data_IF_943672026993
#
_entry.id   IF_943672026993
#
_cell.length_a   1.000
_cell.length_b   1.000
_cell.length_c   1.000
_cell.angle_alpha   90.00
_cell.angle_beta   90.00
_cell.angle_gamma   90.00
#
_symmetry.space_group_name_H-M   'P 1'
#
loop_
_entity.id
_entity.type
_entity.pdbx_description
1 polymer ?
#
# COMPACT_ATOMS: atom_id res chain seq x y z
N UNK A 1 -23.14 1.76 10.48
CA UNK A 1 -22.08 1.39 10.50
C UNK A 1 -21.34 0.72 9.06
N UNK A 2 -20.47 0.20 9.40
CA UNK A 2 -19.86 -0.71 7.82
C UNK A 2 -19.45 -2.03 8.51
N UNK A 3 -20.96 -2.86 7.57
CA UNK A 3 -20.70 -4.80 8.15
C UNK A 3 -19.41 -5.37 7.47
N UNK A 4 -18.67 -6.07 7.89
CA UNK A 4 -17.73 -7.10 7.35
C UNK A 4 -18.35 -7.95 6.37
N UNK A 5 -18.71 -8.18 5.31
CA UNK A 5 -19.63 -9.28 4.38
C UNK A 5 -18.81 -10.58 4.05
N UNK A 6 -16.78 -10.39 3.89
CA UNK A 6 -16.51 -11.19 4.70
C UNK A 6 -15.09 -10.92 4.82
N UNK A 7 -14.49 -12.05 5.37
CA UNK A 7 -13.20 -11.93 6.23
C UNK A 7 -12.27 -13.34 5.62
N UNK A 8 -10.73 -13.17 4.99
CA UNK A 8 -10.57 -14.21 4.73
C UNK A 8 -8.81 -13.84 4.99
N UNK A 9 -8.28 -14.86 6.00
CA UNK A 9 -7.12 -15.19 6.40
C UNK A 9 -6.26 -15.21 5.07
N UNK A 10 -5.44 -14.58 4.63
CA UNK A 10 -4.23 -14.81 3.67
C UNK A 10 -2.92 -15.19 3.69
N UNK A 11 -2.49 -14.76 4.89
CA UNK A 11 -1.43 -15.32 5.74
C UNK A 11 -1.73 -15.36 7.45
N UNK A 12 -0.96 -15.77 7.95
CA UNK A 12 -1.15 -15.68 9.53
C UNK A 12 -0.95 -14.29 10.11
N UNK A 13 -0.64 -13.36 9.25
CA UNK A 13 -0.52 -11.94 9.65
C UNK A 13 -1.56 -11.05 8.86
N UNK A 14 -1.99 -11.16 7.91
CA UNK A 14 -2.76 -10.72 6.85
C UNK A 14 -4.08 -11.43 6.29
N UNK A 15 -5.07 -10.27 6.84
CA UNK A 15 -5.89 -10.21 6.22
C UNK A 15 -7.27 -9.92 5.60
N UNK A 16 -7.75 -10.28 4.63
CA UNK A 16 -8.75 -9.40 3.76
C UNK A 16 -9.86 -9.48 4.08
N UNK A 17 -10.67 -7.87 4.23
CA UNK A 17 -12.02 -8.31 5.03
C UNK A 17 -12.67 -7.20 3.85
N UNK A 18 -13.86 -7.56 3.06
CA UNK A 18 -15.01 -7.24 2.06
C UNK A 18 -16.02 -6.03 2.88
N UNK A 19 -16.27 -4.70 2.90
CA UNK A 19 -16.80 -4.19 4.07
C UNK A 19 -18.08 -3.66 3.02
N UNK A 20 -19.41 -3.56 3.80
CA UNK A 20 -20.21 -2.65 2.81
C UNK A 20 -20.13 -1.07 3.31
N UNK A 21 -19.95 -0.40 1.87
CA UNK A 21 -19.96 0.52 2.11
C UNK A 21 -20.23 1.23 0.64
N UNK A 22 -21.41 1.68 0.38
CA UNK A 22 -21.32 1.60 -0.85
C UNK A 22 -21.40 3.05 -1.66
N UNK A 23 -21.66 3.82 -0.63
CA UNK A 23 -20.64 5.38 -0.87
C UNK A 23 -19.24 5.39 -1.34
N UNK A 24 -18.38 5.09 -1.01
CA UNK A 24 -17.21 4.51 -0.80
C UNK A 24 -16.77 4.03 -1.91
N UNK A 25 -17.68 2.49 -2.54
CA UNK A 25 -17.61 1.58 -3.69
C UNK A 25 -17.70 2.15 -4.90
N UNK A 26 -18.92 3.48 -4.83
CA UNK A 26 -19.41 3.98 -6.11
C UNK A 26 -18.20 5.21 -6.70
N UNK A 27 -17.52 5.47 -5.57
CA UNK A 27 -16.58 6.83 -5.97
C UNK A 27 -14.92 6.13 -5.84
N UNK A 28 -14.30 5.07 -5.45
CA UNK A 28 -13.33 4.32 -5.00
C UNK A 28 -12.55 4.52 -6.34
N UNK A 29 -11.09 4.38 -6.53
CA UNK A 29 -10.40 4.66 -7.35
C UNK A 29 -8.79 3.90 -6.98
N UNK A 30 -8.40 3.66 -7.87
CA UNK A 30 -6.98 2.91 -7.96
C UNK A 30 -6.02 4.03 -7.09
N UNK A 31 -4.92 3.63 -5.90
CA UNK A 31 -4.49 4.64 -4.93
C UNK A 31 -5.14 5.52 -3.94
N UNK A 32 -6.39 5.14 -3.85
CA UNK A 32 -7.23 5.76 -2.53
C UNK A 32 -7.00 5.41 -1.68
N UNK A 33 -7.52 5.37 -0.59
CA UNK A 33 -7.54 5.08 1.11
C UNK A 33 -8.67 4.94 1.92
N UNK A 34 -8.91 4.62 2.63
CA UNK A 34 -10.00 4.79 3.93
C UNK A 34 -9.36 5.68 5.24
N UNK A 35 -10.01 6.22 5.99
CA UNK A 35 -10.00 6.02 7.47
C UNK A 35 -10.89 5.38 7.80
N UNK A 36 -10.22 4.31 8.52
CA UNK A 36 -11.19 3.15 9.18
C UNK A 36 -11.15 3.44 10.87
N UNK A 37 -11.99 3.39 11.57
CA UNK A 37 -11.98 3.15 13.43
C UNK A 37 -12.63 2.00 13.02
N UNK A 38 -12.46 0.92 14.40
CA UNK A 38 -12.37 -0.13 14.53
C UNK A 38 -14.41 -0.22 15.34
N UNK A 39 -13.87 0.28 16.73
CA UNK A 39 -14.84 1.26 18.19
C UNK A 39 -14.64 2.14 18.24
N UNK A 40 -15.82 3.02 19.28
CA UNK A 40 -16.09 4.21 19.47
C UNK A 40 -14.45 4.56 19.98
N UNK A 41 -14.05 4.00 21.08
CA UNK A 41 -12.42 4.30 21.51
C UNK A 41 -11.19 4.33 21.07
N UNK A 42 -11.28 3.51 19.17
CA UNK A 42 -10.30 3.08 18.52
C UNK A 42 -9.48 4.08 18.05
N UNK A 43 -8.29 3.84 17.77
CA UNK A 43 -7.64 4.72 16.77
C UNK A 43 -8.48 4.53 15.48
N UNK A 44 -7.90 6.09 14.67
CA UNK A 44 -7.94 6.13 13.42
C UNK A 44 -6.67 6.05 12.42
N UNK A 45 -7.20 4.35 11.86
CA UNK A 45 -6.17 4.26 11.06
C UNK A 45 -6.33 3.93 9.42
N UNK A 46 -4.68 4.76 8.30
CA UNK A 46 -5.32 4.61 7.06
C UNK A 46 -5.09 3.28 6.44
N UNK A 47 -5.96 2.89 5.86
CA UNK A 47 -5.92 1.59 4.51
C UNK A 47 -6.31 1.80 3.95
N UNK A 48 -5.39 1.29 2.50
CA UNK A 48 -5.81 1.42 0.93
C UNK A 48 -7.00 0.22 0.48
N UNK A 49 -7.37 0.84 -0.26
CA UNK A 49 -8.98 0.42 -1.08
C UNK A 49 -7.34 -0.78 -2.02
N UNK A 50 -7.72 -2.16 -1.64
CA UNK A 50 -7.46 -3.27 -2.34
C UNK A 50 -8.24 -3.40 -4.09
N UNK A 51 -9.49 -3.29 -3.63
CA UNK A 51 -10.71 -3.42 -4.71
C UNK A 51 -11.73 -3.31 -4.21
N UNK A 52 -12.90 -2.65 -5.00
CA UNK A 52 -14.55 -2.33 -4.86
C UNK A 52 -15.24 -3.09 -6.01
N UNK A 53 -16.45 -2.83 -5.60
CA UNK A 53 -17.56 -3.53 -6.60
C UNK A 53 -18.46 -2.57 -6.49
N UNK A 54 -19.18 -1.71 -6.92
CA UNK A 54 -19.74 -0.52 -7.46
C UNK A 54 -21.41 -0.73 -7.01
N UNK A 55 -21.65 -2.33 -7.88
CA UNK A 55 -22.84 -3.26 -7.85
C UNK A 55 -23.55 -3.72 -6.60
N UNK A 56 -22.53 -4.27 -6.13
CA UNK A 56 -22.41 -4.76 -4.45
C UNK A 56 -22.79 -3.88 -3.27
N UNK A 57 -21.67 -2.64 -3.87
CA UNK A 57 -21.73 -1.52 -2.58
C UNK A 57 -20.64 -1.90 -2.14
N UNK A 58 -19.65 -2.83 -2.35
CA UNK A 58 -18.49 -3.51 -1.20
C UNK A 58 -17.14 -2.61 -1.97
N UNK A 59 -16.38 -2.91 -0.74
CA UNK A 59 -14.84 -2.59 -0.69
C UNK A 59 -14.07 -2.75 0.14
N UNK A 60 -13.10 -3.64 -0.33
CA UNK A 60 -12.14 -4.71 -0.10
C UNK A 60 -10.86 -4.07 0.73
N UNK A 61 -10.32 -4.69 1.17
CA UNK A 61 -9.13 -3.57 2.13
C UNK A 61 -8.68 -4.76 2.57
N UNK A 62 -6.90 -4.84 3.06
CA UNK A 62 -5.73 -6.12 3.12
C UNK A 62 -5.20 -5.54 4.11
N UNK A 63 -5.50 -5.82 5.38
CA UNK A 63 -4.70 -5.41 6.39
C UNK A 63 -3.66 -6.28 7.30
N UNK A 64 -2.43 -6.09 7.32
CA UNK A 64 -1.40 -6.68 8.13
C UNK A 64 -1.73 -6.22 9.47
N UNK A 65 -2.09 -7.10 10.51
CA UNK A 65 -1.71 -6.96 11.92
C UNK A 65 -0.09 -6.81 12.28
N UNK A 66 -0.04 -5.50 12.63
CA UNK A 66 1.57 -5.03 13.05
C UNK A 66 1.02 -3.98 14.35
N UNK A 67 -0.24 -3.68 15.09
CA UNK A 67 -0.30 -2.53 16.28
C UNK A 67 -1.91 -2.95 16.92
N UNK A 68 -2.13 -2.43 18.03
CA UNK A 68 -3.49 -2.48 18.24
C UNK A 68 -5.07 -2.22 17.87
N UNK A 69 -4.67 -1.40 17.02
CA UNK A 69 -5.89 -1.31 15.92
C UNK A 69 -6.23 -2.47 15.35
N UNK A 70 -5.04 -3.18 14.21
CA UNK A 70 -5.57 -3.81 13.86
C UNK A 70 -5.40 -5.27 14.34
N UNK A 71 -4.72 -5.83 15.49
CA UNK A 71 -5.21 -6.42 16.66
C UNK A 71 -6.80 -6.92 16.54
N UNK A 72 -7.42 -5.51 17.22
CA UNK A 72 -8.42 -5.14 17.14
C UNK A 72 -9.43 -5.78 15.91
N UNK A 73 -9.04 -5.13 15.07
CA UNK A 73 -9.88 -5.70 14.18
C UNK A 73 -9.70 -7.01 13.27
N UNK A 74 -8.51 -7.87 13.60
CA UNK A 74 -8.08 -9.21 13.47
C UNK A 74 -9.23 -10.31 14.32
N UNK A 75 -10.15 -9.46 15.28
CA UNK A 75 -10.84 -10.43 16.28
C UNK A 75 -12.17 -10.23 15.65
N UNK A 76 -12.66 -9.23 14.78
CA UNK A 76 -13.87 -9.30 14.72
C UNK A 76 -14.16 -10.35 13.05
N UNK A 77 -15.39 -10.58 13.00
CA UNK A 77 -16.12 -11.70 12.22
C UNK A 77 -16.58 -11.37 11.03
N UNK A 78 -17.18 -11.87 9.99
CA UNK A 78 -18.23 -11.57 9.14
C UNK A 78 -19.59 -11.46 9.89
N UNK A 79 -20.59 -9.95 9.56
CA UNK A 79 -21.38 -9.81 10.19
C UNK A 79 -21.21 -8.63 11.48
N UNK A 80 -20.05 -8.93 11.97
CA UNK A 80 -19.40 -7.56 12.59
C UNK A 80 -19.34 -6.37 11.83
N UNK A 81 -19.54 -4.99 12.77
CA UNK A 81 -19.57 -4.07 11.97
C UNK A 81 -18.28 -2.70 12.35
N UNK A 82 -17.75 -1.82 11.79
CA UNK A 82 -16.80 -1.38 12.38
C UNK A 82 -17.54 -0.15 12.14
N UNK A 83 -16.76 1.28 12.79
CA UNK A 83 -17.67 2.25 13.83
C UNK A 83 -17.53 3.17 12.32
N UNK A 84 -16.45 3.90 12.29
CA UNK A 84 -16.21 4.39 10.45
C UNK A 84 -15.65 3.61 9.66
N UNK A 85 -15.54 4.38 8.48
CA UNK A 85 -15.00 4.14 6.81
C UNK A 85 -15.20 4.57 6.07
N UNK A 86 -14.44 5.51 6.56
CA UNK A 86 -14.19 7.35 5.51
C UNK A 86 -13.10 7.26 4.65
N UNK A 87 -14.23 7.54 3.56
CA UNK A 87 -13.36 7.49 2.47
C UNK A 87 -14.46 7.62 0.44
N UNK A 88 -13.79 7.44 -0.40
CA UNK A 88 -12.54 7.38 -0.37
C UNK A 88 -11.76 8.67 -0.49
N UNK A 89 -10.36 8.35 -0.03
CA UNK A 89 -9.29 9.61 0.21
C UNK A 89 -8.38 9.60 -0.66
N UNK A 90 -7.48 10.85 -0.26
CA UNK A 90 -6.60 10.78 -1.32
C UNK A 90 -6.72 10.88 -3.22
N UNK A 91 -5.73 11.48 -3.93
CA UNK A 91 -5.96 11.16 -5.00
C UNK A 91 -5.76 10.11 -5.79
N UNK A 92 -6.22 9.54 -7.19
CA UNK A 92 -6.50 8.81 -7.33
C UNK A 92 -4.78 8.28 -8.13
N UNK A 93 -4.39 7.11 -8.36
CA UNK A 93 -2.91 7.00 -9.21
C UNK A 93 -3.31 7.38 -10.84
N UNK A 94 -2.31 8.51 -11.24
CA UNK A 94 -2.59 8.58 -12.85
C UNK A 94 -1.87 7.92 -13.46
N UNK A 95 -2.80 7.08 -14.12
CA UNK A 95 -2.27 6.07 -15.00
C UNK A 95 -2.68 6.48 -16.21
N UNK A 96 -3.26 7.03 -16.82
CA UNK A 96 -3.27 7.65 -18.33
C UNK A 96 -1.73 8.05 -18.99
N UNK A 97 -1.76 7.42 -20.37
CA UNK A 97 -0.57 7.89 -21.16
C UNK A 97 0.51 7.20 -21.18
N UNK A 98 0.64 6.37 -20.26
CA UNK A 98 1.47 4.97 -19.91
C UNK A 98 1.53 4.24 -20.87
N UNK A 99 2.79 3.31 -21.75
CA UNK A 99 2.44 3.01 -22.31
C UNK A 99 3.63 1.58 -21.38
N UNK A 100 4.53 1.60 -21.14
CA UNK A 100 5.35 0.67 -20.39
C UNK A 100 5.28 1.00 -18.57
N UNK A 101 5.34 0.39 -17.89
CA UNK A 101 5.58 0.60 -16.20
C UNK A 101 6.25 -0.83 -15.53
N UNK A 102 6.62 -0.08 -14.55
CA UNK A 102 7.16 -1.35 -13.32
C UNK A 102 6.50 -0.57 -12.43
N UNK A 103 5.69 -1.55 -11.60
CA UNK A 103 5.39 -1.66 -9.89
C UNK A 103 6.08 -2.55 -9.61
N UNK A 104 6.68 -1.88 -8.43
CA UNK A 104 7.74 -2.34 -7.51
C UNK A 104 6.84 -2.56 -6.02
N UNK A 105 6.51 -3.81 -5.38
CA UNK A 105 5.93 -3.54 -4.38
C UNK A 105 6.75 -4.01 -3.57
N UNK A 106 6.83 -4.03 -2.17
CA UNK A 106 6.90 -4.61 -0.91
C UNK A 106 6.58 -5.62 0.05
N UNK A 107 5.96 -6.58 0.61
CA UNK A 107 5.44 -7.12 1.99
C UNK A 107 3.96 -6.53 1.86
N UNK A 108 3.53 -6.49 2.41
CA UNK A 108 1.71 -5.61 2.86
C UNK A 108 1.76 -4.76 1.48
N UNK A 109 2.68 -3.94 1.40
CA UNK A 109 2.72 -2.95 0.10
C UNK A 109 2.22 -3.60 -1.61
N UNK A 110 2.11 -4.90 -1.66
CA UNK A 110 1.93 -5.38 -2.54
C UNK A 110 -0.06 -5.41 -2.55
N UNK A 111 -0.51 -5.54 -1.53
CA UNK A 111 -1.93 -5.53 -1.67
C UNK A 111 -2.20 -3.99 -1.81
N UNK A 112 -1.86 -2.69 -1.85
CA UNK A 112 -1.40 -1.20 -2.25
C UNK A 112 -1.09 -1.14 -3.83
N UNK A 113 0.07 -2.14 -4.28
CA UNK A 113 0.58 -1.93 -5.29
C UNK A 113 -0.49 -2.89 -6.70
N UNK A 114 -1.10 -4.09 -6.03
CA UNK A 114 -1.60 -4.28 -6.74
C UNK A 114 -2.74 -3.61 -7.48
N UNK A 115 -3.74 -2.73 -7.08
CA UNK A 115 -4.65 -2.04 -7.79
C UNK A 115 -4.50 -1.16 -8.54
N UNK A 116 -3.49 -0.40 -8.27
CA UNK A 116 -2.68 0.04 -9.34
C UNK A 116 -1.88 -0.26 -10.84
N UNK A 117 -1.33 -1.81 -10.03
CA UNK A 117 -1.18 -2.89 -11.49
C UNK A 117 -2.00 -3.00 -12.55
N UNK A 118 -3.16 -3.13 -11.96
CA UNK A 118 -3.70 -4.00 -12.57
C UNK A 118 -5.39 -2.86 -13.34
N UNK A 119 -5.03 -1.60 -12.80
CA UNK A 119 -5.34 -0.43 -13.64
C UNK A 119 -4.52 -0.08 -15.02
N UNK A 120 -3.25 -0.07 -14.67
CA UNK A 120 -2.46 0.24 -15.87
C UNK A 120 -2.45 -0.97 -16.93
N UNK A 121 -2.56 -2.61 -16.43
CA UNK A 121 -2.62 -3.22 -17.71
C UNK A 121 -4.20 -3.12 -17.91
N UNK A 122 -5.42 -2.94 -17.29
CA UNK A 122 -6.70 -2.31 -17.45
C UNK A 122 -6.45 -1.61 -19.05
N UNK A 123 -5.60 -0.78 -18.83
CA UNK A 123 -5.76 0.71 -19.46
C UNK A 123 -5.02 0.07 -20.95
N UNK A 124 -4.33 -0.92 -21.08
CA UNK A 124 -3.68 -1.17 -22.41
C UNK A 124 -2.06 -1.20 -21.98
N UNK A 125 -1.54 -0.69 -20.81
CA UNK A 125 -0.03 -0.40 -20.96
C UNK A 125 0.92 -1.90 -20.30
N UNK A 126 1.73 -1.83 -21.38
CA UNK A 126 3.03 -3.41 -21.06
C UNK A 126 3.33 -3.00 -19.66
N UNK A 127 2.75 -4.20 -18.42
CA UNK A 127 2.76 -3.89 -17.02
C UNK A 127 3.98 -4.90 -16.38
N UNK A 128 5.14 -4.50 -16.20
CA UNK A 128 6.19 -5.08 -15.75
C UNK A 128 5.71 -5.32 -13.73
N UNK A 129 6.00 -6.27 -13.21
CA UNK A 129 5.85 -6.18 -11.60
C UNK A 129 6.73 -6.97 -10.87
N UNK A 130 7.50 -6.51 -9.69
CA UNK A 130 8.83 -6.80 -9.12
C UNK A 130 7.86 -6.92 -7.93
N UNK A 131 8.06 -8.24 -6.97
CA UNK A 131 7.42 -8.07 -6.01
C UNK A 131 8.28 -8.59 -4.74
N UNK A 132 8.54 -7.80 -3.56
CA UNK A 132 9.50 -8.63 -2.49
C UNK A 132 8.55 -8.96 -1.27
N UNK A 133 9.46 -9.96 -0.65
CA UNK A 133 8.54 -10.29 0.87
C UNK A 133 9.85 -11.20 1.47
N UNK A 134 9.97 -11.44 2.74
CA UNK A 134 10.99 -11.90 3.70
C UNK A 134 11.25 -13.45 3.32
N UNK A 135 9.87 -13.81 3.36
CA UNK A 135 10.03 -15.57 3.07
C UNK A 135 8.84 -15.96 2.54
N UNK A 136 9.10 -17.27 1.70
CA UNK A 136 7.52 -17.80 0.57
C UNK A 136 6.39 -17.39 1.63
N UNK A 137 6.34 -17.86 3.28
CA UNK A 137 4.95 -17.76 3.94
C UNK A 137 4.20 -16.38 3.86
N UNK A 138 4.65 -15.40 3.17
CA UNK A 138 4.80 -13.83 3.90
C UNK A 138 4.00 -13.65 1.86
N UNK A 139 4.11 -14.70 1.02
CA UNK A 139 3.92 -14.26 -0.45
C UNK A 139 2.18 -13.80 -0.54
N UNK A 140 1.88 -12.90 -0.94
CA UNK A 140 0.23 -12.53 -1.20
C UNK A 140 0.23 -12.29 -2.25
N UNK A 141 -1.01 -12.86 -2.64
CA UNK A 141 -1.49 -11.84 -3.99
C UNK A 141 -0.73 -12.60 -5.99
N UNK A 142 -0.24 -13.44 -5.40
CA UNK A 142 0.73 -13.81 -6.74
C UNK A 142 0.09 -14.15 -7.88
N UNK A 143 -0.91 -14.98 -7.75
CA UNK A 143 -2.03 -14.90 -9.07
C UNK A 143 -2.39 -13.86 -9.48
N UNK A 144 -3.18 -12.97 -8.70
CA UNK A 144 -3.39 -11.89 -8.92
C UNK A 144 -2.22 -10.83 -9.89
N UNK A 145 -1.06 -10.81 -9.66
CA UNK A 145 -0.06 -9.99 -10.11
C UNK A 145 0.03 -10.94 -11.74
N UNK A 146 0.28 -12.24 -11.40
CA UNK A 146 0.32 -13.01 -12.58
C UNK A 146 -0.80 -12.88 -13.70
N UNK A 147 -1.99 -12.25 -13.43
CA UNK A 147 -2.82 -12.22 -14.18
C UNK A 147 -2.90 -10.82 -15.12
N UNK A 148 -2.07 -9.70 -14.25
CA UNK A 148 -2.15 -8.42 -14.60
C UNK A 148 -0.81 -8.50 -14.60
N UNK A 149 0.00 -8.46 -15.21
CA UNK A 149 1.03 -8.29 -15.57
C UNK A 149 1.73 -9.15 -16.75
N UNK A 150 2.57 -8.53 -17.71
CA UNK A 150 3.31 -9.07 -18.50
C UNK A 150 4.68 -9.80 -18.16
N UNK A 151 5.28 -9.21 -17.39
CA UNK A 151 6.45 -9.69 -16.63
C UNK A 151 6.56 -9.56 -15.26
N UNK A 152 5.86 -11.21 -14.55
CA UNK A 152 6.14 -10.99 -12.65
C UNK A 152 7.33 -11.67 -12.55
N UNK A 153 8.18 -10.81 -11.39
CA UNK A 153 9.37 -11.39 -10.57
C UNK A 153 9.22 -11.16 -9.07
N UNK A 154 9.22 -12.51 -8.56
CA UNK A 154 9.00 -12.84 -7.39
C UNK A 154 10.43 -12.64 -6.52
N UNK A 155 10.83 -12.09 -5.46
CA UNK A 155 12.12 -12.11 -4.57
C UNK A 155 11.53 -12.23 -3.31
N UNK A 156 12.11 -13.20 -2.85
CA UNK A 156 12.42 -13.69 -0.95
C UNK A 156 13.88 -13.30 -0.51
N UNK A 157 13.85 -12.52 0.53
CA UNK A 157 15.21 -12.37 1.40
C UNK A 157 16.01 -13.34 1.57
N UNK A 158 15.37 -14.42 2.44
CA UNK A 158 15.68 -15.56 2.29
C UNK A 158 16.11 -16.59 1.57
N UNK A 159 15.36 -16.25 0.07
CA UNK A 159 16.04 -17.08 -1.18
C UNK A 159 14.96 -18.57 -0.88
N UNK A 160 13.77 -18.25 0.19
CA UNK A 160 12.82 -19.54 0.19
C UNK A 160 11.78 -19.72 -1.48
N UNK A 161 11.96 -18.66 -2.12
CA UNK A 161 10.80 -18.54 -3.12
C UNK A 161 10.92 -17.45 -3.94
N UNK A 162 11.09 -17.47 -5.31
CA UNK A 162 11.35 -17.02 -6.52
C UNK A 162 12.45 -16.96 -6.70
N UNK A 163 13.02 -15.43 -6.90
CA UNK A 163 14.75 -15.03 -7.17
C UNK A 163 15.35 -14.42 -5.36
N UNK A 164 16.11 -14.97 -4.79
CA UNK A 164 17.01 -14.55 -3.96
C UNK A 164 17.56 -12.90 -3.79
N UNK A 165 17.28 -12.17 -2.91
CA UNK A 165 17.60 -10.58 -2.57
C UNK A 165 16.43 -9.80 -2.47
N UNK A 166 16.96 -8.51 -3.42
CA UNK A 166 15.60 -7.71 -2.90
C UNK A 166 15.21 -7.07 -3.85
N UNK A 167 14.26 -6.03 -4.51
CA UNK A 167 13.24 -5.82 -4.98
C UNK A 167 13.91 -4.78 -6.20
N UNK A 168 15.15 -4.31 -5.53
CA UNK A 168 16.13 -3.25 -6.05
C UNK A 168 17.12 -4.45 -7.30
N UNK A 169 17.95 -5.23 -6.97
CA UNK A 169 18.13 -5.96 -7.79
C UNK A 169 17.78 -6.82 -8.84
N UNK A 170 16.19 -7.11 -8.37
CA UNK A 170 15.44 -7.45 -9.98
C UNK A 170 14.92 -6.74 -10.77
N UNK A 171 14.57 -5.47 -10.06
CA UNK A 171 13.91 -4.07 -10.76
C UNK A 171 15.57 -3.95 -12.00
N UNK A 172 16.68 -3.66 -11.19
CA UNK A 172 17.87 -3.04 -11.68
C UNK A 172 18.20 -4.54 -12.93
N UNK A 173 18.24 -5.74 -12.96
CA UNK A 173 18.40 -6.27 -13.90
C UNK A 173 17.10 -6.13 -15.32
N UNK A 174 16.12 -5.52 -14.90
CA UNK A 174 14.87 -5.47 -15.89
C UNK A 174 15.55 -4.53 -16.56
N UNK A 175 16.12 -3.50 -15.91
CA UNK A 175 16.56 -2.03 -16.88
C UNK A 175 17.81 -2.21 -17.40
N UNK A 176 18.60 -2.88 -17.08
CA UNK A 176 19.47 -3.42 -17.66
C UNK A 176 19.61 -4.07 -18.60
N UNK A 177 18.57 -4.93 -18.64
CA UNK A 177 18.24 -6.12 -19.92
C UNK A 177 17.36 -5.29 -21.20
N UNK A 178 17.72 -4.06 -20.91
CA UNK A 178 16.98 -2.92 -22.17
C UNK A 178 15.62 -2.46 -22.08
N UNK A 179 14.92 -3.14 -20.83
CA UNK A 179 13.60 -2.04 -20.81
C UNK A 179 13.20 -0.68 -20.53
N UNK A 180 13.11 -0.26 -21.48
CA UNK A 180 12.53 1.43 -21.01
C UNK A 180 10.91 1.72 -20.58
N UNK A 181 11.12 2.30 -19.36
CA UNK A 181 9.95 2.52 -18.55
C UNK A 181 9.48 3.55 -18.97
N UNK A 182 8.47 4.22 -19.09
CA UNK A 182 7.90 5.26 -19.13
C UNK A 182 8.04 6.25 -17.31
N UNK A 183 7.14 4.91 -16.54
CA UNK A 183 7.33 5.16 -15.08
C UNK A 183 7.19 4.19 -14.13
N UNK A 184 8.24 4.18 -13.25
CA UNK A 184 8.16 3.20 -12.02
C UNK A 184 7.25 3.51 -10.86
N UNK A 185 6.80 2.46 -10.33
CA UNK A 185 5.87 2.61 -9.11
C UNK A 185 6.12 1.82 -8.07
N UNK A 186 6.79 2.38 -6.89
CA UNK A 186 6.85 1.59 -5.86
C UNK A 186 6.21 2.30 -4.49
N UNK A 187 5.93 0.89 -3.83
CA UNK A 187 4.80 0.68 -3.14
C UNK A 187 5.40 -0.24 -1.97
N UNK A 188 5.18 0.05 -0.55
CA UNK A 188 6.19 -0.43 0.83
C UNK A 188 6.60 0.36 1.63
N UNK A 189 7.69 -0.62 2.30
CA UNK A 189 8.41 0.21 3.23
C UNK A 189 9.67 1.34 2.86
N UNK A 190 9.28 2.34 3.67
CA UNK A 190 9.94 3.50 3.42
C UNK A 190 11.35 3.42 2.87
N UNK A 191 12.28 2.40 3.67
CA UNK A 191 13.63 2.62 3.26
C UNK A 191 13.24 1.74 2.05
N UNK A 192 12.45 0.78 1.15
CA UNK A 192 12.18 0.07 0.00
C UNK A 192 12.11 0.85 -1.00
N UNK A 193 11.11 1.67 -0.77
CA UNK A 193 10.99 3.25 -1.92
C UNK A 193 12.06 3.86 -1.93
N UNK A 194 13.15 4.15 -0.88
CA UNK A 194 13.99 5.43 -1.07
C UNK A 194 14.94 4.82 -1.71
N UNK A 195 14.96 3.06 -2.14
CA UNK A 195 16.36 2.59 -2.12
C UNK A 195 16.35 2.25 -4.29
N UNK A 196 14.63 1.91 -4.12
CA UNK A 196 14.20 1.93 -5.96
C UNK A 196 14.56 3.16 -6.06
N UNK A 197 14.24 4.39 -5.85
CA UNK A 197 14.50 5.85 -6.01
C UNK A 197 15.85 5.71 -6.53
N UNK A 198 17.07 5.71 -5.83
CA UNK A 198 18.07 5.75 -5.83
C UNK A 198 18.54 4.48 -6.81
N UNK A 199 18.11 3.13 -7.02
CA UNK A 199 18.43 2.36 -8.36
C UNK A 199 17.96 3.15 -9.84
N UNK A 200 16.70 4.14 -9.32
CA UNK A 200 16.33 4.41 -10.79
C UNK A 200 17.07 5.81 -11.17
N UNK A 201 17.28 6.50 -10.30
CA UNK A 201 17.80 7.77 -10.47
C UNK A 201 18.92 8.24 -11.21
N UNK A 202 19.95 6.94 -11.51
CA UNK A 202 20.71 7.26 -12.63
C UNK A 202 20.52 6.83 -14.03
N UNK A 203 19.49 6.16 -14.14
CA UNK A 203 18.83 6.01 -15.70
C UNK A 203 18.06 7.14 -16.11
N UNK A 204 17.34 8.36 -15.09
CA UNK A 204 16.52 9.13 -14.98
C UNK A 204 14.72 8.29 -15.35
N UNK A 205 15.10 7.47 -14.68
CA UNK A 205 13.34 6.79 -15.21
C UNK A 205 12.64 8.14 -14.02
N UNK A 206 11.40 8.32 -14.09
CA UNK A 206 10.44 8.69 -13.27
C UNK A 206 10.07 7.95 -12.48
N UNK A 207 9.44 7.91 -11.18
CA UNK A 207 9.37 7.32 -9.73
C UNK A 207 8.75 7.84 -9.26
N UNK A 208 7.06 7.26 -9.28
CA UNK A 208 6.47 7.67 -8.01
C UNK A 208 6.22 6.66 -7.12
N UNK A 209 6.34 7.19 -5.65
CA UNK A 209 5.85 6.49 -4.34
C UNK A 209 4.76 6.28 -3.72
N UNK A 210 4.08 5.78 -3.50
CA UNK A 210 3.03 5.96 -2.14
C UNK A 210 3.56 5.85 -0.82
N UNK A 211 3.08 6.99 -0.35
CA UNK A 211 3.92 7.40 0.75
C UNK A 211 2.58 7.07 1.77
N UNK A 212 2.76 6.57 3.11
CA UNK A 212 2.29 6.25 3.98
C UNK A 212 2.66 6.62 5.22
N UNK A 213 2.62 7.98 5.96
CA UNK A 213 2.86 8.45 6.63
C UNK A 213 1.98 8.35 8.02
N UNK A 214 1.62 8.63 9.27
CA UNK A 214 1.18 8.49 10.34
C UNK A 214 -0.02 9.70 9.86
N UNK A 215 -1.38 9.26 9.53
CA UNK A 215 -2.73 10.11 8.87
C UNK A 215 -3.74 9.64 10.39
N UNK A 216 -4.39 10.75 10.68
CA UNK A 216 -5.32 10.30 11.61
C UNK A 216 -6.82 11.14 11.11
N UNK A 217 -6.38 12.75 10.12
CA UNK A 217 -7.85 12.89 10.03
C UNK A 217 -8.11 12.31 8.32
N UNK A 218 -7.44 12.14 7.90
CA UNK A 218 -7.18 11.97 6.29
C UNK A 218 -7.76 12.84 5.20
N UNK A 219 -8.40 14.65 6.04
CA UNK A 219 -8.64 15.36 4.93
C UNK A 219 -7.87 16.61 5.12
N UNK A 220 -6.60 16.54 5.55
CA UNK A 220 -5.84 17.70 5.31
C UNK A 220 -5.98 18.50 6.88
N UNK A 221 -6.52 18.56 7.52
CA UNK A 221 -6.80 19.39 8.90
C UNK A 221 -5.69 19.08 9.79
N UNK A 222 -5.43 17.90 10.33
CA UNK A 222 -4.48 17.83 11.01
C UNK A 222 -2.93 17.80 10.91
N UNK A 223 -2.66 17.91 9.96
CA UNK A 223 -1.09 17.91 9.40
C UNK A 223 -0.63 16.95 10.18
N UNK A 224 -0.88 15.90 10.43
CA UNK A 224 0.01 14.58 10.95
C UNK A 224 1.03 14.26 9.27
N UNK A 225 -0.17 13.88 8.65
CA UNK A 225 0.64 12.83 7.01
C UNK A 225 1.74 13.88 6.57
N UNK A 226 1.96 15.30 7.38
CA UNK A 226 3.23 16.46 6.21
C UNK A 226 4.43 15.40 5.99
N UNK A 227 4.36 15.81 4.64
CA UNK A 227 6.29 15.26 3.78
C UNK A 227 6.86 16.49 3.65
N UNK A 228 7.83 16.74 2.70
CA UNK A 228 8.36 17.72 2.56
C UNK A 228 9.10 17.09 0.79
N UNK A 229 8.40 17.43 -0.09
CA UNK A 229 8.72 17.01 -1.28
C UNK A 229 9.03 18.13 -2.54
N UNK A 230 9.78 17.79 -2.70
CA UNK A 230 11.09 19.23 -3.83
C UNK A 230 11.19 19.93 -2.66
N UNK A 231 11.45 20.56 -1.61
CA UNK A 231 11.48 21.55 -0.58
C UNK A 231 10.55 22.09 -0.35
N UNK A 232 8.68 21.36 -0.77
CA UNK A 232 7.72 22.18 -0.42
C UNK A 232 6.63 21.04 1.00
N UNK A 233 6.24 21.84 1.29
CA UNK A 233 5.14 20.92 2.20
C UNK A 233 4.04 20.74 1.84
N UNK A 234 3.74 18.99 1.95
CA UNK A 234 2.34 18.25 1.00
C UNK A 234 2.16 17.81 2.49
N UNK A 235 0.84 17.03 2.18
CA UNK A 235 -0.14 16.50 3.02
C UNK A 235 -0.66 15.20 2.26
N UNK A 236 0.18 14.45 2.64
CA UNK A 236 -0.16 12.62 1.91
C UNK A 236 -1.79 12.66 1.67
N UNK A 237 -2.23 13.07 2.62
CA UNK A 237 -3.59 12.34 2.88
C UNK A 237 -4.53 13.22 1.50
N UNK A 238 -4.01 14.58 1.36
CA UNK A 238 -5.21 15.43 -0.11
C UNK A 238 -4.11 15.41 -1.07
N UNK A 239 -2.55 15.76 -0.76
CA UNK A 239 -1.63 16.23 -2.23
C UNK A 239 -1.57 15.01 -2.73
N UNK A 240 -1.17 13.52 -1.95
CA UNK A 240 -1.40 12.23 -2.23
C UNK A 240 -1.86 11.47 -2.26
N UNK A 241 -1.82 9.76 -2.44
CA UNK A 241 -0.39 9.42 -1.24
C UNK A 241 0.49 9.52 -2.50
N UNK A 242 0.05 9.73 -3.58
CA UNK A 242 1.60 8.80 -4.64
C UNK A 242 2.23 10.61 -4.99
N UNK A 243 3.64 10.62 -5.13
CA UNK A 243 4.65 11.33 -5.17
C UNK A 243 6.23 11.11 -6.24
N UNK A 244 6.80 11.96 -6.30
CA UNK A 244 7.46 12.02 -7.16
C UNK A 244 9.02 11.59 -6.24
N UNK A 245 9.09 9.93 -6.13
CA UNK A 245 10.10 9.45 -5.01
C UNK A 245 11.52 10.45 -5.13
N UNK A 246 11.84 10.91 -6.41
CA UNK A 246 13.42 11.59 -6.21
C UNK A 246 13.17 13.07 -5.35
N UNK A 247 11.73 13.95 -5.31
CA UNK A 247 12.04 14.95 -4.67
C UNK A 247 11.18 14.68 -3.24
N UNK A 248 11.20 13.40 -2.59
CA UNK A 248 11.12 13.22 -1.20
C UNK A 248 12.49 13.31 -0.20
N UNK A 249 11.67 14.47 0.71
CA UNK A 249 13.07 14.35 1.71
C UNK A 249 12.76 13.22 2.60
N UNK A 250 13.82 12.24 2.40
CA UNK A 250 13.31 10.34 2.85
C UNK A 250 14.05 10.59 4.49
N UNK A 251 14.91 10.98 4.46
CA UNK A 251 15.64 11.18 5.77
C UNK A 251 14.43 11.47 6.89
N UNK A 252 13.78 12.97 6.78
CA UNK A 252 12.88 13.35 7.26
C UNK A 252 11.78 12.59 7.57
N UNK A 253 11.38 11.94 6.45
CA UNK A 253 9.84 11.53 6.49
C UNK A 253 10.40 9.99 7.27
N UNK A 254 11.47 8.99 7.24
CA UNK A 254 11.92 8.22 7.95
C UNK A 254 11.90 8.35 9.49
N UNK A 255 12.39 9.63 9.86
CA UNK A 255 12.29 9.97 10.73
C UNK A 255 11.10 10.76 11.19
N UNK A 256 10.10 10.98 10.75
CA UNK A 256 8.67 11.06 11.41
C UNK A 256 8.27 9.87 11.56
N UNK A 257 8.13 8.98 10.44
CA UNK A 257 7.04 7.63 10.91
C UNK A 257 7.96 6.76 12.14
N UNK A 258 9.17 7.31 12.36
CA UNK A 258 9.45 6.74 13.91
C UNK A 258 9.08 7.31 14.89
N UNK A 259 8.46 8.13 14.60
CA UNK A 259 8.49 9.36 16.13
C UNK A 259 7.58 8.59 17.61
N UNK A 260 6.38 7.97 17.01
CA UNK A 260 5.63 7.02 18.08
C UNK A 260 6.01 5.51 18.21
N UNK A 261 7.06 5.08 17.59
CA UNK A 261 7.36 3.59 17.62
C UNK A 261 7.08 3.21 18.70
N UNK A 262 7.85 3.64 20.15
CA UNK A 262 8.10 3.09 21.15
C UNK A 262 6.89 2.89 22.38
N UNK A 263 5.84 3.93 21.69
CA UNK A 263 4.35 3.59 22.44
C UNK A 263 3.63 2.82 21.02
N UNK A 264 3.92 2.83 20.29
CA UNK A 264 2.80 2.03 19.44
C UNK A 264 3.32 0.53 20.01
N UNK A 265 4.72 0.46 20.05
CA UNK A 265 5.09 -1.08 20.58
C UNK A 265 3.97 -1.39 21.76
N UNK A 266 4.27 -0.61 22.68
CA UNK A 266 3.66 -0.78 24.31
C UNK A 266 2.43 -0.80 24.26
N UNK A 267 1.49 -0.20 23.12
CA UNK A 267 -0.13 -0.33 22.91
C UNK A 267 -0.17 -1.66 22.38
N UNK A 268 0.66 -2.33 21.62
CA UNK A 268 0.30 -3.26 20.58
C UNK A 268 0.85 -4.56 21.92
N UNK A 269 1.42 -5.00 22.98
CA UNK A 269 1.43 -5.57 23.63
C UNK A 269 0.78 -5.32 24.44
N UNK A 270 -0.05 -4.30 24.86
CA UNK A 270 -1.13 -4.17 25.48
C UNK A 270 -2.63 -4.75 25.21
N UNK A 271 -2.41 -4.64 23.81
CA UNK A 271 -3.87 -5.21 22.95
C UNK A 271 -3.59 -6.74 22.95
N UNK A 272 -2.33 -7.06 22.25
CA UNK A 272 -2.10 -8.57 22.56
C UNK A 272 -2.49 -9.41 23.96
N UNK A 273 -2.41 -8.98 25.32
CA UNK A 273 -2.72 -9.35 26.10
C UNK A 273 -3.61 -9.50 26.64
N UNK A 274 -4.87 -8.55 25.90
CA UNK A 274 -6.29 -8.56 26.06
C UNK A 274 -7.00 -10.03 25.75
N UNK A 275 -6.26 -10.58 24.35
CA UNK A 275 -7.00 -11.37 23.32
C UNK A 275 -5.84 -12.54 23.93
#
# INVERSE_FOLDING_TARGET
MYRIVRKEALRPTVTLYEIEAPLVAKKAQPGQFIILRVDENGERIPITINDYDPEKGTVTIIVQTVGSTSEKLKHLNEGDCLHDFVGPLGKATETEGKKKVCVVGGGVGCAIAYPVLKKFHDCGAEVHAVVGFKNKDLVILEENFRKSSDVLKICTDDGSYGQKGLVTDALKELIEAGNQYDEIFAIGPMIMMKFVCKTTEPYGIPTTVSMSPIMIDGTGMCGGCRLSVGGEMKFACVDGPDFDGHKVDWDLAVKRNQMYREFEMHKHEEACNLF
#
